data_IF_063703083470
#
_entry.id   IF_063703083470
#
_cell.length_a   1.000
_cell.length_b   1.000
_cell.length_c   1.000
_cell.angle_alpha   90.00
_cell.angle_beta   90.00
_cell.angle_gamma   90.00
#
_symmetry.space_group_name_H-M   'P 1'
#
loop_
_entity.id
_entity.type
_entity.pdbx_description
1 polymer ?
#
# COMPACT_ATOMS: atom_id res chain seq x y z
N UNK A 1 -2.83 -4.53 1.18
CA UNK A 1 -3.28 -3.88 0.34
C UNK A 1 -4.76 -5.12 0.21
N UNK A 2 -5.05 -5.89 1.11
CA UNK A 2 -5.88 -6.73 1.06
C UNK A 2 -7.13 -6.16 0.46
N UNK A 3 -7.70 -7.06 -1.01
CA UNK A 3 -8.71 -6.21 -1.64
C UNK A 3 -8.62 -4.73 -2.10
N UNK A 4 -7.79 -4.51 -2.29
CA UNK A 4 -7.75 -3.22 -3.40
C UNK A 4 -6.79 -3.47 -4.55
N UNK A 5 -6.22 -4.44 -4.84
CA UNK A 5 -5.68 -4.65 -6.13
C UNK A 5 -4.38 -4.70 -6.83
N UNK A 6 -3.94 -3.64 -5.83
CA UNK A 6 -2.75 -3.25 -6.70
C UNK A 6 -1.65 -4.15 -6.36
N UNK A 7 -1.48 -5.24 -5.39
CA UNK A 7 -0.89 -5.41 -4.91
C UNK A 7 -0.63 -7.02 -6.21
N UNK A 8 -1.46 -7.38 -6.70
CA UNK A 8 -1.78 -8.25 -7.71
C UNK A 8 -0.54 -7.75 -9.13
N UNK A 9 -0.49 -6.20 -9.20
CA UNK A 9 0.54 -5.50 -10.31
C UNK A 9 1.78 -6.25 -9.80
N UNK A 10 2.67 -6.11 -9.04
CA UNK A 10 4.02 -6.61 -8.95
C UNK A 10 3.59 -7.90 -8.37
N UNK A 11 3.09 -8.90 -7.88
CA UNK A 11 3.07 -10.12 -7.69
C UNK A 11 3.33 -10.85 -9.24
N UNK A 12 2.43 -10.16 -10.47
CA UNK A 12 2.23 -10.32 -11.44
C UNK A 12 3.94 -10.27 -12.35
N UNK A 13 5.03 -9.66 -11.57
CA UNK A 13 5.86 -9.57 -12.28
C UNK A 13 7.18 -10.29 -11.82
N UNK A 14 6.92 -11.49 -10.86
CA UNK A 14 7.72 -12.06 -10.09
C UNK A 14 7.63 -13.69 -10.43
N UNK A 15 9.14 -13.70 -11.48
CA UNK A 15 9.11 -15.31 -11.85
C UNK A 15 9.04 -16.38 -10.58
N UNK A 16 8.25 -17.12 -10.83
CA UNK A 16 7.76 -18.76 -9.96
C UNK A 16 7.42 -19.53 -11.28
N UNK A 17 7.61 -20.65 -10.35
CA UNK A 17 7.63 -22.11 -11.38
C UNK A 17 6.32 -22.18 -11.23
N UNK A 18 5.36 -21.43 -10.16
CA UNK A 18 3.84 -21.76 -10.94
C UNK A 18 3.12 -20.31 -9.85
N UNK A 19 2.07 -19.96 -10.35
CA UNK A 19 1.36 -18.98 -10.07
C UNK A 19 0.57 -18.69 -8.69
N UNK A 20 0.13 -19.88 -8.22
CA UNK A 20 -0.87 -20.15 -7.27
C UNK A 20 0.63 -20.03 -5.76
N UNK A 21 1.98 -20.16 -6.07
CA UNK A 21 2.60 -20.17 -4.97
C UNK A 21 3.03 -18.42 -4.93
N UNK A 22 2.87 -17.90 -5.64
CA UNK A 22 3.29 -16.65 -5.53
C UNK A 22 1.78 -15.62 -5.02
N UNK A 23 0.65 -16.59 -5.34
CA UNK A 23 -0.81 -16.37 -4.48
C UNK A 23 -0.94 -16.48 -2.67
N UNK A 24 -0.21 -17.41 -2.40
CA UNK A 24 0.00 -18.09 -1.01
C UNK A 24 1.05 -16.83 -0.48
N UNK A 25 1.95 -16.42 -0.86
CA UNK A 25 3.13 -15.38 -0.22
C UNK A 25 2.47 -14.15 -0.07
N UNK A 26 1.53 -13.47 -1.17
CA UNK A 26 0.53 -12.50 -1.15
C UNK A 26 -0.37 -12.70 0.24
N UNK A 27 -0.85 -13.57 0.29
CA UNK A 27 -1.58 -13.78 1.33
C UNK A 27 -1.13 -14.02 2.79
N UNK A 28 -0.24 -14.43 3.04
CA UNK A 28 0.90 -14.52 3.67
C UNK A 28 1.16 -12.89 4.29
N UNK A 29 1.66 -12.11 3.10
CA UNK A 29 2.18 -10.96 3.41
C UNK A 29 0.82 -9.94 3.96
N UNK A 30 -0.32 -10.19 3.69
CA UNK A 30 -1.45 -9.44 4.29
C UNK A 30 -1.99 -9.59 5.70
N UNK A 31 -1.46 -11.45 5.88
CA UNK A 31 -1.74 -12.13 7.47
C UNK A 31 -0.96 -10.79 7.92
N UNK A 32 0.84 -10.85 7.95
CA UNK A 32 1.52 -10.32 8.39
C UNK A 32 1.10 -8.97 9.10
N UNK A 33 0.91 -8.09 7.63
CA UNK A 33 0.47 -6.86 7.93
C UNK A 33 -0.81 -6.93 8.58
N UNK A 34 -2.00 -7.12 8.12
CA UNK A 34 -3.23 -6.93 8.71
C UNK A 34 -3.10 -7.17 10.20
N UNK A 35 -3.27 -8.90 10.50
CA UNK A 35 -3.21 -9.39 11.74
C UNK A 35 -2.33 -9.09 12.51
N UNK A 36 -1.18 -9.06 11.99
CA UNK A 36 0.20 -8.64 13.33
C UNK A 36 0.46 -7.39 13.58
N UNK A 37 0.52 -6.43 12.40
CA UNK A 37 1.48 -5.25 12.83
C UNK A 37 0.02 -4.18 13.02
N UNK A 38 -0.97 -4.65 12.32
CA UNK A 38 -2.21 -3.42 12.94
C UNK A 38 -2.65 -3.80 14.04
N UNK A 39 -2.54 -5.62 14.34
CA UNK A 39 -3.13 -5.62 16.02
C UNK A 39 -2.22 -5.37 16.66
N UNK A 40 -0.65 -5.02 16.77
CA UNK A 40 0.51 -4.55 17.48
C UNK A 40 0.32 -3.28 17.70
N UNK A 41 -0.09 -2.44 16.60
CA UNK A 41 -0.45 -0.94 16.37
C UNK A 41 -2.00 -0.57 17.55
N UNK A 42 -2.99 -1.25 17.09
CA UNK A 42 -4.21 -1.21 17.84
C UNK A 42 -3.95 -1.41 19.24
N UNK A 43 -3.62 -2.92 20.05
CA UNK A 43 -3.29 -2.72 21.38
C UNK A 43 -2.47 -2.09 21.68
N UNK A 44 -1.36 -1.49 20.80
CA UNK A 44 -0.28 -0.79 21.43
C UNK A 44 -1.50 0.87 22.36
N UNK A 45 -2.18 1.25 21.46
CA UNK A 45 -3.03 2.50 21.36
C UNK A 45 -3.79 2.47 22.81
N UNK A 46 -4.63 1.04 22.77
CA UNK A 46 -5.93 0.69 24.22
C UNK A 46 -5.29 0.46 25.37
N UNK A 47 -3.78 -0.68 25.21
CA UNK A 47 -3.08 -0.26 26.57
C UNK A 47 -2.89 1.36 26.97
N UNK A 48 -1.80 1.49 26.53
CA UNK A 48 -1.24 3.03 26.84
C UNK A 48 -2.75 4.25 27.17
N UNK A 49 -3.81 3.54 26.67
CA UNK A 49 -5.14 4.63 27.26
C UNK A 49 -5.37 6.30 26.03
N UNK A 50 -3.98 5.74 25.02
CA UNK A 50 -3.91 6.80 24.01
C UNK A 50 -5.44 7.11 23.20
N UNK A 51 -6.08 6.36 23.44
CA UNK A 51 -7.14 6.38 22.37
C UNK A 51 -8.42 7.72 22.81
N UNK A 52 -8.21 8.06 24.34
CA UNK A 52 -8.78 9.18 25.23
C UNK A 52 -7.52 10.31 24.68
N UNK A 53 -6.61 10.87 23.81
CA UNK A 53 -6.24 12.38 24.11
C UNK A 53 -7.25 12.56 22.73
N UNK A 54 -7.94 11.99 22.04
CA UNK A 54 -8.72 12.67 21.07
C UNK A 54 -8.29 12.48 19.60
N UNK A 55 -6.55 12.23 19.81
CA UNK A 55 -6.04 12.22 18.46
C UNK A 55 -6.41 10.65 17.95
N UNK A 56 -6.25 10.80 16.87
CA UNK A 56 -6.70 9.59 15.43
C UNK A 56 -5.56 9.54 14.69
N UNK A 57 -5.42 8.28 14.59
CA UNK A 57 -4.39 7.71 13.17
C UNK A 57 -3.30 7.80 13.93
N UNK A 58 -2.40 8.38 12.64
CA UNK A 58 -0.81 8.53 13.91
C UNK A 58 -0.55 9.19 14.95
N UNK A 59 -1.61 10.54 14.89
CA UNK A 59 -1.23 10.85 16.16
C UNK A 59 -1.85 10.03 17.36
N UNK A 60 -2.50 9.04 17.71
CA UNK A 60 -3.29 8.16 18.43
C UNK A 60 -1.49 7.04 18.95
N UNK A 61 -0.82 6.93 17.61
CA UNK A 61 0.47 6.28 17.75
C UNK A 61 1.89 6.79 19.05
N UNK A 62 1.39 8.09 17.74
CA UNK A 62 2.49 9.15 18.66
C UNK A 62 1.94 9.34 20.37
N UNK A 63 1.14 9.45 20.66
CA UNK A 63 0.68 9.22 22.18
C UNK A 63 1.21 7.82 22.83
N UNK A 64 0.35 7.09 22.41
CA UNK A 64 1.15 5.70 22.16
C UNK A 64 2.67 5.57 22.69
N UNK A 65 3.58 5.98 22.22
CA UNK A 65 4.84 5.90 21.87
C UNK A 65 5.50 6.99 23.17
N UNK A 66 4.74 8.30 22.89
CA UNK A 66 5.40 8.95 24.06
C UNK A 66 4.64 8.51 25.43
N UNK A 67 3.79 7.62 25.61
CA UNK A 67 3.25 7.18 27.01
C UNK A 67 4.62 6.02 27.65
N UNK A 68 5.15 5.53 26.43
CA UNK A 68 6.23 4.22 26.44
C UNK A 68 7.46 4.85 26.86
N UNK A 69 8.19 5.35 26.09
CA UNK A 69 9.19 6.21 25.79
C UNK A 69 9.27 7.65 26.34
N UNK A 70 8.50 8.11 26.66
CA UNK A 70 8.53 9.35 27.32
C UNK A 70 8.87 10.29 25.69
N UNK A 71 10.24 12.01 26.34
CA UNK A 71 10.15 12.88 25.23
C UNK A 71 11.05 11.93 23.83
N UNK A 72 11.05 10.99 23.94
CA UNK A 72 11.43 10.07 22.93
C UNK A 72 10.71 9.88 21.92
N UNK A 73 9.25 9.68 22.02
CA UNK A 73 8.16 9.13 21.06
C UNK A 73 7.89 9.73 20.21
N UNK A 74 7.87 10.90 19.99
CA UNK A 74 7.78 11.39 18.20
C UNK A 74 8.95 11.09 18.07
N UNK A 75 10.08 10.94 18.26
CA UNK A 75 11.50 10.92 17.00
C UNK A 75 11.11 9.41 17.03
N UNK A 76 10.69 8.00 17.96
CA UNK A 76 10.32 7.54 17.08
C UNK A 76 9.57 7.02 16.09
N UNK A 77 8.73 7.42 16.63
CA UNK A 77 7.09 7.83 15.30
C UNK A 77 7.58 8.46 14.01
N UNK A 78 8.37 9.32 14.16
CA UNK A 78 9.26 10.03 12.93
C UNK A 78 9.93 9.74 12.16
N UNK A 79 10.79 8.49 12.73
CA UNK A 79 11.80 7.52 12.48
C UNK A 79 10.69 6.15 11.51
N UNK A 80 10.02 5.66 11.93
CA UNK A 80 9.33 4.66 11.45
C UNK A 80 8.50 5.19 10.67
N UNK A 81 7.75 6.30 10.71
CA UNK A 81 6.89 6.98 9.53
C UNK A 81 8.14 7.22 8.31
N UNK A 82 9.16 7.72 8.32
CA UNK A 82 9.88 7.97 6.86
C UNK A 82 10.49 6.55 6.61
N UNK A 83 10.70 5.62 7.59
CA UNK A 83 10.87 4.59 6.73
C UNK A 83 9.76 4.34 6.07
N UNK A 84 8.40 3.78 6.37
CA UNK A 84 7.22 3.36 5.47
C UNK A 84 7.04 4.11 4.62
N UNK A 85 7.01 5.67 4.74
CA UNK A 85 6.80 6.76 3.44
C UNK A 85 8.07 6.09 2.30
N UNK A 86 9.10 5.99 2.73
CA UNK A 86 10.18 5.43 1.61
C UNK A 86 9.73 4.24 1.05
N UNK A 87 9.58 3.25 1.83
CA UNK A 87 8.90 1.71 1.10
C UNK A 87 8.08 1.78 0.46
N UNK A 88 6.91 2.90 1.00
CA UNK A 88 5.64 2.95 0.32
C UNK A 88 5.56 3.19 -1.03
N UNK A 89 6.49 4.67 -0.88
CA UNK A 89 6.72 5.45 -2.19
C UNK A 89 7.29 4.75 -3.05
N UNK A 90 8.36 3.92 -3.08
CA UNK A 90 9.26 2.84 -4.09
C UNK A 90 8.22 2.10 -4.25
N UNK A 91 7.00 1.11 -3.81
CA UNK A 91 6.35 0.27 -4.04
C UNK A 91 5.69 1.01 -5.17
N UNK A 92 4.98 1.98 -4.98
CA UNK A 92 4.10 2.59 -5.76
C UNK A 92 4.72 3.14 -6.97
N UNK A 93 6.24 3.43 -7.19
CA UNK A 93 6.91 3.63 -8.29
C UNK A 93 6.50 2.43 -8.92
N UNK A 94 7.24 1.52 -8.39
CA UNK A 94 7.46 -0.14 -8.92
C UNK A 94 5.94 -0.39 -9.79
N UNK A 95 4.96 -0.45 -8.83
CA UNK A 95 3.35 -0.15 -9.64
C UNK A 95 2.76 0.64 -10.90
N UNK A 96 3.06 1.61 -10.99
CA UNK A 96 3.51 2.91 -11.99
C UNK A 96 4.24 1.84 -13.31
N UNK A 97 5.41 1.83 -12.62
CA UNK A 97 6.32 1.60 -13.89
C UNK A 97 5.72 0.32 -14.87
N UNK A 98 5.08 -0.89 -14.16
CA UNK A 98 4.62 -2.12 -14.46
C UNK A 98 3.84 -1.26 -15.51
N UNK A 99 2.46 -0.85 -14.77
CA UNK A 99 0.93 0.04 -15.73
C UNK A 99 2.05 0.62 -17.19
N UNK A 100 2.65 1.42 -16.71
CA UNK A 100 3.45 2.08 -18.16
C UNK A 100 4.11 0.85 -18.94
N UNK A 101 4.73 0.19 -18.79
CA UNK A 101 5.13 -0.83 -18.94
C UNK A 101 4.25 -2.08 -20.17
N UNK A 102 3.08 -2.34 -19.53
CA UNK A 102 1.48 -2.90 -19.92
C UNK A 102 1.30 -1.79 -20.53
N UNK A 103 0.99 -0.60 -20.73
CA UNK A 103 0.29 0.65 -21.52
C UNK A 103 1.21 0.64 -22.96
N UNK A 104 2.31 0.59 -23.07
CA UNK A 104 3.37 1.10 -23.90
C UNK A 104 3.74 -0.25 -24.65
N UNK A 105 3.13 -1.81 -24.31
CA UNK A 105 3.62 -2.70 -25.11
C UNK A 105 4.00 -2.60 -26.66
N UNK A 106 2.83 -2.13 -27.33
CA UNK A 106 3.24 -2.03 -28.53
C UNK A 106 4.28 -0.54 -28.99
N UNK A 107 4.74 -0.17 -28.12
CA UNK A 107 5.75 1.34 -28.21
C UNK A 107 7.23 0.72 -28.10
N UNK A 108 8.07 1.26 -28.74
CA UNK A 108 9.63 0.77 -28.50
C UNK A 108 10.60 1.17 -27.55
N UNK A 109 11.52 0.52 -27.16
CA UNK A 109 12.20 0.28 -25.84
C UNK A 109 12.78 1.86 -25.37
N UNK A 110 12.90 2.55 -26.57
CA UNK A 110 13.43 4.10 -26.21
C UNK A 110 11.95 5.05 -25.98
N UNK A 111 10.88 4.69 -26.55
CA UNK A 111 9.79 5.69 -26.11
C UNK A 111 9.02 5.11 -25.07
N UNK A 112 9.47 3.94 -24.59
CA UNK A 112 8.69 3.15 -23.51
C UNK A 112 9.62 4.04 -22.25
N UNK A 113 10.72 3.65 -22.00
CA UNK A 113 11.66 4.67 -21.21
C UNK A 113 11.55 6.19 -21.19
N UNK A 114 10.93 7.04 -21.82
CA UNK A 114 11.10 8.15 -22.13
C UNK A 114 9.51 8.48 -20.74
N UNK A 115 8.35 7.28 -21.43
CA UNK A 115 7.42 7.65 -20.37
C UNK A 115 7.60 7.15 -18.76
N UNK A 116 8.63 6.72 -18.76
CA UNK A 116 8.52 5.76 -17.54
C UNK A 116 9.96 7.38 -16.59
N UNK A 117 10.91 8.03 -17.12
CA UNK A 117 11.33 9.29 -16.80
C UNK A 117 10.46 10.25 -16.63
N UNK A 118 9.43 10.76 -17.44
CA UNK A 118 8.85 11.60 -17.41
C UNK A 118 7.80 11.52 -15.94
N UNK A 119 7.47 10.20 -15.58
CA UNK A 119 6.39 9.68 -14.36
C UNK A 119 7.63 9.57 -13.15
N UNK A 120 8.67 9.36 -13.62
CA UNK A 120 9.53 9.16 -11.90
C UNK A 120 9.88 10.92 -11.73
N UNK A 121 10.00 11.42 -12.45
CA UNK A 121 10.01 13.07 -12.22
C UNK A 121 8.86 14.23 -11.69
N UNK A 122 7.66 13.71 -12.66
CA UNK A 122 6.63 14.33 -12.09
C UNK A 122 6.06 13.61 -11.24
N UNK A 123 5.84 12.15 -10.71
CA UNK A 123 5.11 11.47 -9.79
C UNK A 123 5.21 12.18 -8.15
N UNK A 124 6.64 12.20 -8.14
CA UNK A 124 7.13 12.84 -6.40
C UNK A 124 6.13 14.34 -6.51
N UNK A 125 6.67 15.07 -7.59
CA UNK A 125 6.32 16.85 -7.61
C UNK A 125 4.79 17.27 -7.17
N UNK A 126 3.95 16.14 -7.86
CA UNK A 126 2.63 16.43 -7.58
C UNK A 126 2.10 16.10 -5.87
N UNK A 127 2.62 14.81 -5.17
CA UNK A 127 2.31 14.83 -4.03
C UNK A 127 2.66 15.70 -3.28
N UNK A 128 4.00 16.41 -3.42
CA UNK A 128 4.82 17.17 -2.91
C UNK A 128 4.07 18.74 -2.60
N UNK A 129 4.09 18.98 -4.57
CA UNK A 129 2.54 20.62 -4.22
C UNK A 129 1.66 20.61 -3.68
N UNK A 130 1.24 19.40 -3.72
CA UNK A 130 -0.45 18.73 -2.89
C UNK A 130 0.03 19.18 -1.07
N UNK A 131 1.02 18.82 -0.69
CA UNK A 131 1.27 18.75 0.71
C UNK A 131 1.64 20.09 1.06
N UNK A 132 2.30 20.89 0.22
CA UNK A 132 3.11 21.88 0.49
C UNK A 132 1.60 23.01 0.67
N UNK A 133 0.67 22.71 -0.65
CA UNK A 133 -0.47 23.87 -0.46
C UNK A 133 -1.48 23.56 0.57
N UNK A 134 -1.58 22.49 1.33
CA UNK A 134 -2.20 21.58 2.02
C UNK A 134 -1.54 22.35 3.29
N UNK A 135 -0.24 22.21 3.58
CA UNK A 135 0.43 22.96 4.75
C UNK A 135 0.40 24.59 5.04
N UNK A 136 0.24 25.20 3.61
CA UNK A 136 0.35 26.28 3.81
C UNK A 136 -1.44 27.17 4.21
N UNK A 137 -2.50 26.39 3.65
CA UNK A 137 -3.88 26.50 3.80
C UNK A 137 -4.63 25.86 5.18
N UNK A 138 -3.38 25.58 6.02
CA UNK A 138 -3.82 25.00 7.43
C UNK A 138 -5.17 23.59 7.36
N UNK A 139 -5.34 23.12 5.95
CA UNK A 139 -6.12 21.75 5.91
C UNK A 139 -5.92 21.24 6.43
N UNK A 140 -7.57 20.82 7.14
CA UNK A 140 -7.37 19.37 8.47
C UNK A 140 -7.03 17.80 7.03
N UNK A 141 -6.41 17.28 8.04
CA UNK A 141 -5.74 16.08 7.51
C UNK A 141 -6.93 14.98 7.44
N UNK A 142 -8.43 15.53 8.40
CA UNK A 142 -9.61 14.22 7.57
C UNK A 142 -9.96 14.74 6.20
N UNK A 143 -9.69 16.10 5.91
CA UNK A 143 -10.63 16.22 4.48
C UNK A 143 -9.84 15.48 3.71
N UNK A 144 -8.54 15.68 3.50
CA UNK A 144 -7.73 14.79 2.46
C UNK A 144 -7.99 12.80 2.47
N UNK A 145 -7.94 12.47 3.75
CA UNK A 145 -8.36 11.09 4.38
C UNK A 145 -9.43 10.85 3.41
N UNK A 146 -10.39 12.05 3.72
CA UNK A 146 -12.24 11.71 2.85
C UNK A 146 -12.27 11.48 1.33
N UNK A 147 -11.08 12.42 0.64
CA UNK A 147 -11.11 12.34 -0.58
C UNK A 147 -10.57 11.20 -1.03
N UNK A 148 -9.15 11.08 -0.33
CA UNK A 148 -8.61 9.66 -0.61
C UNK A 148 -9.47 8.08 -0.75
N UNK A 149 -9.96 8.13 0.64
CA UNK A 149 -11.19 6.83 0.94
C UNK A 149 -11.77 7.13 -0.05
N UNK A 150 -13.04 7.79 -0.83
CA UNK A 150 -13.39 8.00 -1.88
C UNK A 150 -12.81 7.40 -3.26
N UNK A 151 -11.87 7.89 -3.19
CA UNK A 151 -11.16 7.75 -4.31
C UNK A 151 -10.31 6.04 -4.67
N UNK A 152 -10.40 5.59 -3.54
CA UNK A 152 -9.97 4.13 -3.30
C UNK A 152 -10.59 2.94 -3.37
N UNK A 153 -12.46 3.57 -3.16
CA UNK A 153 -13.22 2.96 -3.30
C UNK A 153 -13.50 2.03 -4.98
N UNK A 154 -13.30 3.09 -5.97
CA UNK A 154 -13.20 2.21 -7.36
C UNK A 154 -12.63 1.10 -7.74
N UNK A 155 -11.20 1.67 -7.60
CA UNK A 155 -10.43 0.20 -7.54
C UNK A 155 -10.96 -1.20 -6.86
N UNK A 156 -11.10 -0.76 -5.52
CA UNK A 156 -12.10 -1.75 -4.98
C UNK A 156 -13.02 -2.33 -5.23
N UNK A 157 -14.10 -1.64 -5.91
CA UNK A 157 -15.20 -2.35 -7.26
C UNK A 157 -14.51 -3.21 -8.22
N UNK A 158 -13.86 -2.70 -8.99
CA UNK A 158 -13.45 -3.28 -10.10
C UNK A 158 -12.12 -4.33 -9.78
N UNK A 159 -12.10 -4.52 -8.51
CA UNK A 159 -11.20 -5.55 -7.98
C UNK A 159 -12.24 -6.35 -7.90
N UNK A 160 -13.26 -6.35 -6.99
CA UNK A 160 -13.91 -7.18 -6.54
C UNK A 160 -14.43 -8.07 -7.85
N UNK A 161 -15.46 -7.47 -8.61
CA UNK A 161 -15.71 -7.91 -9.82
C UNK A 161 -14.53 -8.76 -10.46
N UNK A 162 -13.28 -8.50 -10.46
CA UNK A 162 -12.42 -9.01 -11.51
C UNK A 162 -12.21 -10.97 -10.89
N UNK A 163 -11.95 -10.53 -9.27
CA UNK A 163 -11.76 -11.41 -8.40
C UNK A 163 -13.38 -12.64 -8.28
N UNK A 164 -14.46 -12.30 -8.49
CA UNK A 164 -15.37 -13.17 -9.13
C UNK A 164 -15.66 -13.77 -10.36
N UNK A 165 -15.08 -13.03 -11.62
CA UNK A 165 -14.85 -13.58 -12.78
C UNK A 165 -13.23 -14.40 -13.04
N UNK A 166 -12.22 -14.34 -11.92
CA UNK A 166 -11.76 -14.96 -12.39
C UNK A 166 -11.35 -16.24 -11.60
N UNK A 167 -12.47 -16.50 -10.45
CA UNK A 167 -12.49 -17.22 -9.35
C UNK A 167 -12.82 -18.68 -10.06
N UNK A 168 -13.05 -18.90 -10.97
CA UNK A 168 -13.07 -20.60 -11.26
C UNK A 168 -11.44 -20.63 -12.33
N UNK A 169 -10.40 -19.91 -12.68
CA UNK A 169 -9.08 -19.93 -12.94
C UNK A 169 -8.55 -20.17 -11.58
N UNK A 170 -8.92 -19.25 -10.57
CA UNK A 170 -8.40 -19.44 -9.04
C UNK A 170 -7.86 -20.66 -8.54
N UNK A 171 -9.29 -21.13 -8.76
CA UNK A 171 -9.57 -22.74 -8.01
C UNK A 171 -8.76 -23.79 -8.50
N UNK A 172 -8.81 -23.75 -9.88
CA UNK A 172 -7.89 -24.59 -11.00
C UNK A 172 -6.98 -24.13 -10.31
N UNK A 173 -5.91 -23.05 -10.73
CA UNK A 173 -4.79 -23.15 -10.50
C UNK A 173 -4.39 -23.44 -9.19
N UNK A 174 -4.72 -23.82 -8.32
CA UNK A 174 -4.73 -23.67 -6.55
C UNK A 174 -4.31 -25.48 -6.60
N UNK A 175 -5.40 -25.99 -7.20
CA UNK A 175 -5.68 -27.37 -6.93
C UNK A 175 -4.79 -28.21 -8.22
N UNK A 176 -3.64 -27.35 -9.45
CA UNK A 176 -2.86 -27.48 -10.45
C UNK A 176 -1.83 -27.82 -9.34
N UNK A 177 -1.65 -26.64 -8.55
CA UNK A 177 -0.07 -26.71 -7.59
C UNK A 177 -0.13 -27.47 -6.73
N UNK A 178 -1.20 -28.03 -6.16
CA UNK A 178 -1.32 -29.20 -5.01
C UNK A 178 -1.40 -30.54 -5.45
N UNK A 179 -1.35 -30.61 -7.03
CA UNK A 179 -0.83 -31.86 -7.51
C UNK A 179 0.20 -32.11 -8.18
N UNK A 180 0.94 -30.80 -8.12
CA UNK A 180 2.20 -31.41 -8.73
C UNK A 180 3.20 -30.75 -7.97
N UNK A 181 3.15 -29.98 -6.23
CA UNK A 181 4.03 -29.27 -5.64
C UNK A 181 3.69 -29.56 -4.18
N UNK A 182 2.71 -30.17 -4.08
CA UNK A 182 2.54 -31.21 -2.49
C UNK A 182 1.94 -32.41 -2.17
#
# INVERSE_FOLDING_TARGET
>A
EAGWGSSAIIHATVEVDHPARQGMWGAFEVFVDTIIVCSISGLMVIVTGAWKSGHGGAGAVGDALTAVFGSYGPYALSFFMLIFALTTTTGWFSYLESLIVYCTRNKTREQRMKYIQFVRFTGPGVPLLFTLYAFYNNMVPSVVWMVLDIQSAVPVYVNVVALVLLSPLIFRLTKECETDYL
#
